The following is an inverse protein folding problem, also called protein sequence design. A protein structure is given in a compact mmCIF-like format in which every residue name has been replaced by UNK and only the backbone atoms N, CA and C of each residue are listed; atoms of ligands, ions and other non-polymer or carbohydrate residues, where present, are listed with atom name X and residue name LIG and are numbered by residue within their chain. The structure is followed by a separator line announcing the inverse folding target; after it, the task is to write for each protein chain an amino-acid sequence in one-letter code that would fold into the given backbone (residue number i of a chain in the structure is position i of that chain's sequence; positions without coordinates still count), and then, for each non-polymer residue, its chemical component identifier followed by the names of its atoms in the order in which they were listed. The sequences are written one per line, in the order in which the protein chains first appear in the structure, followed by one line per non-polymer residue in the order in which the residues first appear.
data_IF_110373945514
#
_entry.id   IF_110373945514
#
_cell.length_a   1.000
_cell.length_b   1.000
_cell.length_c   1.000
_cell.angle_alpha   90.00
_cell.angle_beta   90.00
_cell.angle_gamma   90.00
#
_symmetry.space_group_name_H-M   'P 1'
#
loop_
_entity.id
_entity.type
_entity.pdbx_description
1 polymer ?
#
# COMPACT_ATOMS: atom_id res chain seq x y z
N UNK A 1 -21.20 -15.09 60.58
CA UNK A 1 -21.59 -13.83 59.44
C UNK A 1 -20.27 -13.65 58.78
N UNK A 2 -20.06 -14.63 57.36
CA UNK A 2 -18.66 -13.69 57.06
C UNK A 2 -19.18 -12.77 55.74
N UNK A 3 -18.64 -11.91 55.25
CA UNK A 3 -18.65 -10.93 54.41
C UNK A 3 -17.92 -11.12 53.32
N UNK A 4 -18.39 -11.63 51.86
CA UNK A 4 -17.75 -12.02 50.66
C UNK A 4 -17.57 -10.32 50.56
N UNK A 5 -16.03 -10.03 50.31
CA UNK A 5 -15.62 -9.23 49.66
C UNK A 5 -15.58 -9.46 48.25
N UNK A 6 -16.55 -8.83 47.36
CA UNK A 6 -16.90 -8.59 45.87
C UNK A 6 -15.34 -8.09 45.46
N UNK A 7 -14.46 -8.85 44.98
CA UNK A 7 -13.25 -8.88 43.98
C UNK A 7 -13.57 -8.22 42.72
N UNK A 8 -13.21 -7.07 42.64
CA UNK A 8 -13.28 -5.93 41.42
C UNK A 8 -12.12 -6.81 39.93
N UNK A 9 -12.77 -7.46 39.04
CA UNK A 9 -12.09 -7.37 37.84
C UNK A 9 -11.80 -6.51 37.34
N UNK A 10 -10.77 -6.49 37.06
CA UNK A 10 -9.90 -5.00 36.58
C UNK A 10 -10.48 -4.96 34.84
N UNK A 11 -11.18 -4.24 34.47
CA UNK A 11 -11.98 -3.52 33.28
C UNK A 11 -10.62 -3.98 32.15
N UNK A 12 -10.64 -4.87 31.26
CA UNK A 12 -9.76 -4.83 30.35
C UNK A 12 -9.65 -3.58 29.44
N UNK A 13 -9.02 -2.71 28.74
CA UNK A 13 -8.72 -1.41 28.10
C UNK A 13 -9.67 -2.13 26.79
N UNK A 14 -11.08 -1.37 27.55
CA UNK A 14 -11.59 -1.22 25.70
C UNK A 14 -11.48 -0.65 24.96
N UNK A 15 -10.35 -0.83 23.61
CA UNK A 15 -10.15 -0.68 22.52
C UNK A 15 -10.77 0.63 21.93
N UNK A 16 -10.69 1.21 21.79
CA UNK A 16 -11.75 2.46 21.38
C UNK A 16 -11.97 2.01 19.47
N UNK A 17 -12.83 1.34 19.16
CA UNK A 17 -12.69 1.32 17.84
C UNK A 17 -12.97 2.35 16.77
N UNK A 18 -12.17 2.15 15.90
CA UNK A 18 -12.20 3.19 14.57
C UNK A 18 -13.11 2.85 13.47
N UNK A 19 -13.95 3.83 13.23
CA UNK A 19 -15.13 3.78 12.20
C UNK A 19 -14.25 4.97 10.90
N UNK A 20 -13.36 4.51 10.39
CA UNK A 20 -12.87 5.21 9.12
C UNK A 20 -13.99 6.32 8.24
N UNK A 21 -14.97 5.17 8.02
CA UNK A 21 -15.64 5.35 6.94
C UNK A 21 -17.52 5.98 6.97
N UNK A 22 -17.54 5.95 8.39
CA UNK A 22 -18.80 6.94 9.26
C UNK A 22 -19.96 7.35 8.25
N UNK A 23 -20.21 7.33 7.69
CA UNK A 23 -21.66 8.44 7.07
C UNK A 23 -21.14 8.31 5.87
N UNK A 24 -20.32 7.22 5.02
CA UNK A 24 -19.93 7.30 3.65
C UNK A 24 -20.74 6.01 3.48
N UNK A 25 -21.86 6.03 2.51
CA UNK A 25 -22.16 5.32 1.64
C UNK A 25 -20.89 3.87 1.25
N UNK A 26 -20.18 3.95 0.77
CA UNK A 26 -19.11 3.65 -0.32
C UNK A 26 -18.43 2.86 0.54
N UNK A 27 -18.61 3.11 2.00
CA UNK A 27 -17.36 2.39 3.06
C UNK A 27 -18.52 1.60 3.88
N UNK A 28 -17.41 0.52 4.36
CA UNK A 28 -18.37 -0.51 5.74
C UNK A 28 -18.39 0.75 7.04
N UNK A 29 -19.92 0.53 7.38
CA UNK A 29 -20.03 1.01 8.60
C UNK A 29 -19.73 0.01 10.28
N UNK A 30 -19.31 0.49 11.35
CA UNK A 30 -19.00 -0.07 12.23
C UNK A 30 -20.54 -0.90 12.82
N UNK A 31 -21.18 -0.08 12.93
CA UNK A 31 -22.60 -0.87 13.27
C UNK A 31 -22.92 -2.47 12.20
N UNK A 32 -22.16 -2.25 11.24
CA UNK A 32 -23.09 -3.15 10.17
C UNK A 32 -21.81 -4.83 10.08
N UNK A 33 -22.08 -5.79 9.53
CA UNK A 33 -21.37 -7.06 9.46
C UNK A 33 -20.81 -7.15 8.59
N UNK A 34 -19.83 -7.34 7.97
CA UNK A 34 -18.98 -7.67 6.33
C UNK A 34 -20.06 -8.14 5.56
N UNK A 35 -21.04 -9.10 5.99
CA UNK A 35 -22.12 -9.60 5.18
C UNK A 35 -23.05 -8.98 4.94
N UNK A 36 -24.05 -7.76 5.75
CA UNK A 36 -24.67 -7.46 5.83
C UNK A 36 -24.01 -5.81 4.30
N UNK A 37 -22.81 -5.09 4.26
CA UNK A 37 -22.19 -4.82 3.95
C UNK A 37 -21.86 -5.02 2.33
N UNK A 38 -21.50 -6.48 2.26
CA UNK A 38 -21.36 -7.40 1.51
C UNK A 38 -22.24 -7.44 0.13
N UNK A 39 -24.06 -7.19 0.74
CA UNK A 39 -25.41 -7.53 0.20
C UNK A 39 -25.73 -6.19 0.19
N UNK A 40 -25.21 -4.76 0.41
CA UNK A 40 -25.79 -3.50 0.56
C UNK A 40 -24.64 -2.77 -0.63
N UNK A 41 -23.52 -3.92 -1.24
CA UNK A 41 -22.56 -3.10 -1.96
C UNK A 41 -21.68 -4.17 -2.89
N UNK A 42 -22.55 -5.52 -3.17
CA UNK A 42 -21.76 -6.45 -3.96
C UNK A 42 -20.73 -5.90 -5.08
N UNK A 43 -19.16 -6.82 -4.66
CA UNK A 43 -18.47 -5.99 -5.53
C UNK A 43 -18.89 -6.73 -7.47
N UNK A 44 -19.41 -7.58 -7.20
CA UNK A 44 -19.65 -8.29 -8.93
C UNK A 44 -21.07 -7.70 -9.46
N UNK A 45 -21.88 -6.52 -9.04
CA UNK A 45 -23.03 -5.95 -9.48
C UNK A 45 -22.95 -4.68 -9.28
N UNK A 46 -22.21 -4.22 -8.31
CA UNK A 46 -22.25 -2.79 -7.93
C UNK A 46 -21.32 -2.07 -8.98
N UNK A 47 -22.01 -1.43 -10.41
CA UNK A 47 -20.98 -0.99 -11.52
C UNK A 47 -20.47 0.46 -10.81
N UNK A 48 -19.39 0.84 -10.97
CA UNK A 48 -18.71 1.57 -10.87
C UNK A 48 -18.78 3.33 -11.44
N UNK A 49 -18.90 4.16 -10.99
CA UNK A 49 -19.01 5.64 -11.03
C UNK A 49 -18.23 6.36 -10.87
N UNK A 50 -18.08 7.50 -11.66
CA UNK A 50 -17.82 9.23 -10.88
C UNK A 50 -17.50 9.11 -9.66
N UNK A 51 -18.90 9.01 -8.91
CA UNK A 51 -19.05 9.08 -7.77
C UNK A 51 -18.95 7.46 -6.81
N UNK A 52 -18.56 6.38 -7.37
CA UNK A 52 -18.34 5.39 -6.92
C UNK A 52 -17.73 4.51 -7.43
N UNK A 53 -15.86 5.09 -7.37
CA UNK A 53 -14.82 4.41 -7.80
C UNK A 53 -14.15 3.04 -6.83
N UNK A 54 -14.22 3.17 -6.18
CA UNK A 54 -13.91 1.85 -4.65
C UNK A 54 -14.86 2.07 -3.43
N UNK A 55 -15.42 0.54 -3.04
CA UNK A 55 -15.92 0.21 -1.60
C UNK A 55 -14.52 -0.30 -1.23
N UNK A 56 -15.02 0.48 0.27
CA UNK A 56 -14.13 0.18 1.32
C UNK A 56 -14.14 -0.73 2.51
N UNK A 57 -13.47 -1.48 2.64
CA UNK A 57 -13.28 -1.82 4.44
C UNK A 57 -12.18 -1.87 5.00
N UNK A 58 -12.23 -1.07 6.29
CA UNK A 58 -11.38 -0.88 7.00
C UNK A 58 -11.27 -1.81 8.28
N UNK A 59 -9.94 -1.89 9.08
CA UNK A 59 -10.22 -3.03 10.37
C UNK A 59 -10.65 -1.72 11.21
N UNK A 60 -11.63 -1.67 12.29
CA UNK A 60 -11.95 -0.87 13.13
C UNK A 60 -10.47 -1.16 14.28
N UNK A 61 -10.05 -2.12 14.74
CA UNK A 61 -8.30 -1.98 15.36
C UNK A 61 -7.45 -1.25 15.10
N UNK A 62 -7.31 -0.56 13.94
CA UNK A 62 -6.34 0.02 13.52
C UNK A 62 -6.90 1.31 14.09
N UNK A 63 -5.87 2.87 14.76
CA UNK A 63 -6.58 3.89 14.71
C UNK A 63 -6.37 4.28 13.63
N UNK A 64 -7.46 5.90 14.03
CA UNK A 64 -7.00 6.67 13.08
C UNK A 64 -6.03 7.08 12.28
N UNK A 65 -5.49 7.36 10.79
CA UNK A 65 -4.03 8.35 11.06
C UNK A 65 -4.48 9.52 11.35
N UNK A 66 -4.08 10.68 11.91
CA UNK A 66 -3.63 11.86 12.64
C UNK A 66 -3.62 12.97 11.23
N UNK A 67 -4.36 13.99 10.94
CA UNK A 67 -4.60 14.72 9.97
C UNK A 67 -3.25 15.27 9.34
N UNK A 68 -2.19 15.32 9.96
CA UNK A 68 -1.11 15.45 9.92
C UNK A 68 -0.27 14.58 8.99
N UNK A 69 -0.40 12.86 9.33
CA UNK A 69 0.87 12.55 8.51
C UNK A 69 -0.07 12.22 7.51
N UNK A 70 -1.15 12.45 7.24
CA UNK A 70 -1.45 12.47 5.18
C UNK A 70 -0.47 13.41 4.61
N UNK A 71 -0.48 14.56 5.20
CA UNK A 71 0.17 15.60 4.28
C UNK A 71 1.62 15.29 4.21
N UNK A 72 2.31 14.88 5.30
CA UNK A 72 3.76 14.99 4.67
C UNK A 72 4.34 13.52 4.52
N UNK A 73 2.88 12.88 4.05
CA UNK A 73 2.94 11.54 3.72
C UNK A 73 3.31 11.70 1.85
N UNK A 74 2.30 12.07 1.85
CA UNK A 74 2.20 12.87 -0.35
C UNK A 74 3.59 13.60 -0.71
N UNK A 75 3.91 14.20 0.53
CA UNK A 75 4.88 14.87 0.28
C UNK A 75 6.35 13.96 0.12
N UNK A 76 6.26 13.20 0.95
CA UNK A 76 7.02 12.04 0.97
C UNK A 76 7.06 10.99 -0.33
N UNK A 77 5.97 10.68 -0.80
CA UNK A 77 5.31 9.97 -1.86
C UNK A 77 6.02 10.84 -3.31
N UNK A 78 5.71 12.21 -3.22
CA UNK A 78 6.19 12.92 -4.56
C UNK A 78 7.90 12.68 -4.64
N UNK A 79 7.93 12.65 -3.39
CA UNK A 79 9.75 12.68 -3.39
C UNK A 79 9.96 11.49 -4.33
N UNK A 80 10.10 10.44 -3.48
CA UNK A 80 9.86 8.90 -4.16
C UNK A 80 9.66 8.90 -5.45
N UNK A 81 8.92 9.40 -5.95
CA UNK A 81 7.80 9.30 -7.52
C UNK A 81 8.87 10.01 -7.85
N UNK A 82 9.61 11.05 -7.86
CA UNK A 82 10.40 11.90 -9.03
C UNK A 82 11.75 11.39 -9.20
N UNK A 83 12.08 10.89 -7.52
CA UNK A 83 13.77 10.15 -8.04
C UNK A 83 13.57 9.44 -8.07
N UNK A 84 12.45 8.28 -8.09
CA UNK A 84 12.79 6.67 -8.36
C UNK A 84 12.30 6.93 -9.90
N UNK A 85 11.53 7.47 -10.48
CA UNK A 85 11.69 7.88 -12.35
C UNK A 85 13.04 8.79 -12.82
N UNK A 86 13.70 9.56 -11.95
CA UNK A 86 14.94 9.47 -12.70
C UNK A 86 16.03 8.51 -12.74
N UNK A 87 15.91 7.53 -11.28
CA UNK A 87 16.99 6.39 -11.28
C UNK A 87 16.29 5.51 -12.42
N UNK A 88 14.73 5.16 -12.84
CA UNK A 88 14.86 4.15 -13.84
C UNK A 88 15.30 5.15 -15.43
N UNK A 89 14.70 6.17 -15.17
CA UNK A 89 15.45 7.11 -16.71
C UNK A 89 16.88 6.82 -17.01
N UNK A 90 17.75 6.93 -15.89
CA UNK A 90 19.09 6.80 -15.89
C UNK A 90 19.21 5.40 -16.21
N UNK A 91 18.79 4.43 -15.59
CA UNK A 91 19.23 3.33 -16.68
C UNK A 91 18.45 2.71 -17.66
N UNK A 92 17.34 3.33 -18.08
CA UNK A 92 17.38 3.10 -19.51
C UNK A 92 18.04 3.88 -20.23
N UNK A 93 18.95 4.86 -20.24
CA UNK A 93 19.85 5.47 -21.16
C UNK A 93 20.78 4.91 -20.51
N UNK A 94 21.46 4.12 -19.78
CA UNK A 94 22.37 3.61 -19.74
C UNK A 94 22.17 2.23 -20.42
N UNK A 95 21.31 1.10 -20.18
CA UNK A 95 20.62 -0.04 -21.15
C UNK A 95 21.22 0.74 -22.84
N UNK A 96 20.38 1.50 -23.23
CA UNK A 96 20.60 2.22 -24.34
C UNK A 96 21.87 2.63 -24.86
N UNK A 97 22.31 3.15 -24.45
CA UNK A 97 23.93 3.39 -24.43
C UNK A 97 24.77 1.92 -24.85
N UNK A 98 24.68 0.85 -23.75
CA UNK A 98 25.23 -0.60 -24.30
C UNK A 98 24.74 -1.22 -25.36
N UNK A 99 23.45 -1.08 -25.67
CA UNK A 99 23.12 -1.22 -27.03
C UNK A 99 23.50 -0.62 -28.17
N UNK A 100 23.67 0.36 -28.28
CA UNK A 100 24.06 1.39 -29.23
C UNK A 100 25.78 1.37 -29.49
N UNK A 101 26.67 1.64 -28.25
CA UNK A 101 27.68 0.92 -28.52
C UNK A 101 28.06 -0.64 -27.56
N UNK A 102 27.92 -1.52 -28.25
CA UNK A 102 28.25 -3.12 -27.51
C UNK A 102 29.44 -2.90 -27.21
N UNK A 103 30.38 -2.69 -26.14
CA UNK A 103 30.96 -2.98 -25.56
C UNK A 103 31.92 -4.36 -26.63
N UNK A 104 33.70 -4.52 -26.85
CA UNK A 104 34.27 -5.36 -27.42
C UNK A 104 33.89 -6.71 -26.98
N UNK A 105 33.21 -6.65 -25.63
CA UNK A 105 33.50 -7.92 -25.26
C UNK A 105 31.95 -8.67 -25.59
N UNK A 106 31.85 -10.12 -24.94
CA UNK A 106 30.92 -11.01 -25.56
C UNK A 106 29.05 -10.69 -24.95
N UNK A 107 28.48 -10.77 -25.56
CA UNK A 107 26.62 -10.46 -25.99
C UNK A 107 26.66 -11.12 -24.21
N UNK A 108 26.90 -11.96 -23.68
CA UNK A 108 26.52 -12.51 -22.47
C UNK A 108 26.83 -11.56 -21.67
N UNK A 109 28.36 -11.20 -21.34
CA UNK A 109 28.52 -10.17 -20.52
C UNK A 109 27.88 -8.66 -20.68
N UNK A 110 27.27 -8.33 -21.37
CA UNK A 110 26.70 -7.24 -21.47
C UNK A 110 25.46 -7.38 -20.86
N UNK A 111 24.58 -8.77 -21.40
CA UNK A 111 23.32 -8.90 -20.42
C UNK A 111 23.67 -9.10 -18.83
N UNK A 112 24.65 -9.31 -18.59
CA UNK A 112 24.44 -9.24 -17.23
C UNK A 112 24.78 -8.34 -16.36
N UNK A 113 25.60 -7.41 -17.53
CA UNK A 113 25.40 -6.28 -16.84
C UNK A 113 24.86 -4.96 -16.33
N UNK A 114 23.86 -5.40 -18.15
CA UNK A 114 22.35 -4.93 -18.19
C UNK A 114 21.33 -5.44 -16.14
N UNK A 115 21.79 -6.60 -16.28
CA UNK A 115 21.11 -7.31 -14.91
C UNK A 115 21.33 -6.80 -13.86
N UNK A 116 22.79 -6.79 -14.00
CA UNK A 116 23.60 -6.68 -12.80
C UNK A 116 22.57 -4.73 -12.29
N UNK A 117 23.03 -4.02 -13.72
CA UNK A 117 22.50 -2.51 -13.20
C UNK A 117 21.16 -2.76 -12.36
N UNK A 118 19.88 -3.05 -13.53
CA UNK A 118 18.41 -3.33 -13.35
C UNK A 118 18.32 -3.69 -11.51
N UNK A 119 19.17 -4.68 -11.18
CA UNK A 119 19.06 -4.99 -9.64
C UNK A 119 19.32 -4.38 -9.02
N UNK A 120 20.53 -3.30 -9.64
CA UNK A 120 20.92 -1.78 -8.39
C UNK A 120 20.03 -1.37 -8.02
N UNK A 121 19.26 -0.31 -9.57
CA UNK A 121 18.29 0.54 -9.58
C UNK A 121 16.98 -0.22 -8.74
N UNK A 122 16.61 -1.38 -8.65
CA UNK A 122 15.41 -1.53 -8.11
C UNK A 122 15.81 -1.73 -6.39
N UNK A 123 17.18 -2.06 -6.10
CA UNK A 123 17.23 -1.94 -4.78
C UNK A 123 17.32 -0.58 -4.31
N UNK A 124 18.01 0.04 -4.79
CA UNK A 124 18.11 1.99 -4.52
C UNK A 124 16.65 2.85 -4.54
N UNK A 125 15.63 1.92 -5.22
CA UNK A 125 14.38 2.84 -5.28
C UNK A 125 13.32 2.10 -3.91
N UNK A 126 13.81 0.89 -3.52
CA UNK A 126 13.08 0.34 -2.79
C UNK A 126 14.04 0.69 -1.26
N UNK A 127 15.43 1.10 -1.21
CA UNK A 127 16.12 1.56 -0.07
C UNK A 127 15.42 3.25 -0.51
N UNK A 128 15.21 3.57 -1.34
CA UNK A 128 14.92 5.28 -1.18
C UNK A 128 13.29 5.16 -0.36
N UNK A 129 12.42 3.79 -0.50
CA UNK A 129 11.06 4.12 -0.33
C UNK A 129 11.16 3.86 1.57
N UNK A 130 12.24 3.14 1.65
CA UNK A 130 12.32 3.20 3.19
C UNK A 130 12.53 4.04 3.91
N UNK A 131 13.76 5.28 3.39
CA UNK A 131 14.39 6.38 3.97
C UNK A 131 13.16 6.96 3.86
N UNK A 132 11.81 7.36 2.70
CA UNK A 132 10.72 7.86 2.83
C UNK A 132 9.84 7.85 3.76
N UNK A 133 9.91 6.27 4.62
CA UNK A 133 8.74 5.84 5.07
C UNK A 133 7.64 5.16 4.09
N UNK A 134 7.30 4.93 3.07
CA UNK A 134 6.37 4.77 2.13
C UNK A 134 7.00 3.25 1.28
N UNK A 135 6.36 2.46 2.85
CA UNK A 135 6.72 0.66 2.75
C UNK A 135 5.51 0.21 2.56
N UNK A 136 4.39 0.37 2.44
CA UNK A 136 3.40 0.28 1.73
C UNK A 136 2.96 -0.12 0.99
N UNK A 137 2.20 -1.63 0.42
CA UNK A 137 2.24 -1.73 -0.98
C UNK A 137 0.66 -2.67 -1.06
N UNK A 138 0.15 -2.71 -2.36
CA UNK A 138 -1.24 -3.48 -2.65
C UNK A 138 -0.79 -5.30 -3.17
N UNK A 139 -1.37 -5.69 -2.87
CA UNK A 139 -1.34 -6.76 -3.23
C UNK A 139 -1.68 -7.16 -4.25
N UNK A 140 -1.36 -7.95 -5.53
CA UNK A 140 -2.47 -7.91 -6.62
C UNK A 140 -2.54 -9.38 -6.60
N UNK A 141 -4.16 -10.11 -6.95
CA UNK A 141 -4.36 -11.16 -7.01
C UNK A 141 -4.22 -11.17 -9.33
N UNK A 142 -3.11 -11.55 -9.48
CA UNK A 142 -3.47 -12.34 -11.13
C UNK A 142 -3.92 -13.65 -10.46
N UNK A 143 -5.05 -13.80 -10.84
CA UNK A 143 -5.67 -15.14 -11.31
C UNK A 143 -6.23 -14.51 -12.33
N UNK A 144 -5.62 -16.17 -13.06
CA UNK A 144 -5.77 -16.37 -14.34
C UNK A 144 -6.71 -16.25 -15.50
N UNK A 145 -6.69 -15.61 -16.69
CA UNK A 145 -7.99 -15.50 -17.30
C UNK A 145 -7.90 -17.22 -17.48
N UNK A 146 -9.21 -17.56 -17.42
CA UNK A 146 -9.98 -18.67 -18.28
C UNK A 146 -10.05 -18.38 -19.73
#
# INVERSE_FOLDING_TARGET
MAAYSSAQIPESPTLVLSDRFKGKWFGRQLAETVDEFLQRLPPAITEGSEELQWIWISNPYLPLPTTDEGTENVSKLSILCSQGANMLNELENTMSHMKQKPPRQPAAMASRDISIARDKTVMDILNLAVQMKVTSGKVRNLTLQH
#
